data_IF_454162331278
#
_entry.id   IF_454162331278
#
_cell.length_a   1.000
_cell.length_b   1.000
_cell.length_c   1.000
_cell.angle_alpha   90.00
_cell.angle_beta   90.00
_cell.angle_gamma   90.00
#
_symmetry.space_group_name_H-M   'P 1'
#
loop_
_entity.id
_entity.type
_entity.pdbx_description
1 polymer ?
#
# COMPACT_ATOMS: atom_id res chain seq x y z
N UNK A 1 -19.74 24.92 -73.72
CA UNK A 1 -20.81 25.72 -73.11
C UNK A 1 -21.21 24.78 -72.23
N UNK A 2 -21.08 25.22 -70.70
CA UNK A 2 -21.13 25.23 -69.67
C UNK A 2 -21.67 23.90 -68.71
N UNK A 3 -20.61 23.43 -68.11
CA UNK A 3 -20.57 22.38 -67.31
C UNK A 3 -21.56 22.96 -66.10
N UNK A 4 -22.53 21.98 -65.54
CA UNK A 4 -23.84 22.16 -64.58
C UNK A 4 -22.77 21.85 -63.31
N UNK A 5 -22.82 22.66 -62.45
CA UNK A 5 -21.66 22.37 -61.14
C UNK A 5 -23.34 22.01 -60.21
N UNK A 6 -23.63 20.85 -59.62
CA UNK A 6 -24.58 20.54 -58.94
C UNK A 6 -24.52 21.41 -58.03
N UNK A 7 -24.78 22.37 -57.47
CA UNK A 7 -24.96 22.79 -55.86
C UNK A 7 -25.95 21.85 -55.01
N UNK A 8 -25.07 21.58 -53.70
CA UNK A 8 -25.35 20.73 -52.95
C UNK A 8 -27.34 21.11 -52.68
N UNK A 9 -27.54 20.49 -52.84
CA UNK A 9 -29.36 20.87 -52.45
C UNK A 9 -29.51 21.36 -51.45
N UNK A 10 -29.51 23.21 -50.62
CA UNK A 10 -29.64 23.21 -49.62
C UNK A 10 -30.54 23.05 -48.24
N UNK A 11 -30.91 22.31 -48.66
CA UNK A 11 -32.56 21.36 -47.63
C UNK A 11 -31.71 19.79 -47.44
N UNK A 12 -30.05 19.33 -47.32
CA UNK A 12 -29.69 18.37 -47.23
C UNK A 12 -28.43 18.98 -46.00
N UNK A 13 -28.20 20.40 -46.14
CA UNK A 13 -27.22 20.98 -45.03
C UNK A 13 -28.03 21.64 -44.07
N UNK A 14 -29.30 22.39 -44.28
CA UNK A 14 -30.11 22.55 -43.14
C UNK A 14 -30.76 21.30 -42.29
N UNK A 15 -30.66 20.11 -42.57
CA UNK A 15 -31.35 18.92 -41.89
C UNK A 15 -30.06 18.19 -41.25
N UNK A 16 -29.16 18.89 -41.42
CA UNK A 16 -27.47 18.43 -40.97
C UNK A 16 -27.59 19.89 -39.79
N UNK A 17 -27.30 20.70 -40.02
CA UNK A 17 -27.63 21.63 -39.10
C UNK A 17 -28.49 21.79 -38.01
N UNK A 18 -29.84 21.23 -38.13
CA UNK A 18 -31.06 20.86 -37.39
C UNK A 18 -30.32 19.90 -36.57
N UNK A 19 -30.02 18.74 -37.36
CA UNK A 19 -29.79 17.75 -36.64
C UNK A 19 -28.04 17.83 -35.65
N UNK A 20 -27.62 18.29 -35.85
CA UNK A 20 -26.26 18.99 -34.84
C UNK A 20 -27.22 19.66 -34.23
N UNK A 21 -27.52 20.57 -33.95
CA UNK A 21 -28.78 21.47 -33.01
C UNK A 21 -28.95 20.65 -32.28
N UNK A 22 -29.85 19.62 -32.45
CA UNK A 22 -30.66 18.44 -31.80
C UNK A 22 -29.72 17.46 -30.98
N UNK A 23 -28.64 17.14 -31.46
CA UNK A 23 -27.52 16.53 -30.78
C UNK A 23 -26.83 17.39 -29.41
N UNK A 24 -26.12 18.75 -29.77
CA UNK A 24 -26.32 19.34 -28.72
C UNK A 24 -27.09 19.96 -27.73
N UNK A 25 -28.47 20.10 -28.36
CA UNK A 25 -29.07 20.34 -27.23
C UNK A 25 -29.49 18.81 -26.63
N UNK A 26 -29.25 17.76 -27.04
CA UNK A 26 -29.68 16.57 -25.84
C UNK A 26 -28.53 16.21 -25.07
N UNK A 27 -27.24 16.36 -25.79
CA UNK A 27 -26.09 16.28 -24.98
C UNK A 27 -25.69 17.38 -23.73
N UNK A 28 -26.56 18.97 -23.66
CA UNK A 28 -26.65 20.19 -22.87
C UNK A 28 -27.78 19.35 -21.48
N UNK A 29 -28.84 19.05 -22.40
CA UNK A 29 -30.02 18.10 -21.36
C UNK A 29 -29.02 16.85 -20.48
N UNK A 30 -28.50 15.92 -20.98
CA UNK A 30 -27.56 14.78 -20.33
C UNK A 30 -26.81 15.56 -19.12
N UNK A 31 -25.65 16.63 -19.55
CA UNK A 31 -24.72 16.87 -18.85
C UNK A 31 -25.02 17.83 -17.93
N UNK A 32 -26.61 18.48 -17.84
CA UNK A 32 -27.59 18.97 -16.66
C UNK A 32 -27.87 17.88 -16.02
N UNK A 33 -28.69 16.70 -16.40
CA UNK A 33 -29.62 15.96 -16.24
C UNK A 33 -27.84 14.58 -15.10
N UNK A 34 -26.63 14.72 -15.64
CA UNK A 34 -25.59 14.52 -14.41
C UNK A 34 -24.98 15.05 -13.24
N UNK A 35 -25.33 16.92 -13.64
CA UNK A 35 -25.04 17.79 -12.96
C UNK A 35 -25.84 17.52 -11.48
N UNK A 36 -26.83 17.52 -11.90
CA UNK A 36 -28.28 17.33 -11.05
C UNK A 36 -28.33 16.03 -10.45
N UNK A 37 -27.84 14.99 -10.74
CA UNK A 37 -27.42 13.78 -10.23
C UNK A 37 -26.51 13.95 -9.40
N UNK A 38 -25.13 14.61 -9.51
CA UNK A 38 -24.19 14.48 -8.61
C UNK A 38 -24.38 15.67 -7.76
N UNK A 39 -25.62 16.73 -7.60
CA UNK A 39 -25.72 17.59 -6.77
C UNK A 39 -26.77 16.63 -5.65
N UNK A 40 -27.37 16.08 -6.16
CA UNK A 40 -28.82 15.00 -5.59
C UNK A 40 -27.65 14.02 -4.39
N UNK A 41 -26.69 12.94 -5.04
CA UNK A 41 -25.72 12.52 -4.77
C UNK A 41 -25.32 13.16 -3.33
N UNK A 42 -24.52 14.17 -4.05
CA UNK A 42 -23.79 15.31 -3.12
C UNK A 42 -24.74 15.66 -1.37
N UNK A 43 -26.05 15.94 -1.95
CA UNK A 43 -26.67 16.10 -0.65
C UNK A 43 -27.23 15.12 -0.29
N UNK A 44 -27.66 13.96 -0.95
CA UNK A 44 -27.94 12.96 -0.39
C UNK A 44 -26.69 11.93 0.66
N UNK A 45 -25.44 12.18 0.36
CA UNK A 45 -24.42 12.09 1.35
C UNK A 45 -24.23 12.83 2.46
N UNK A 46 -24.60 14.49 2.25
CA UNK A 46 -24.56 15.08 3.21
C UNK A 46 -25.92 14.73 3.74
N UNK A 47 -27.12 14.51 3.62
CA UNK A 47 -28.53 14.33 4.58
C UNK A 47 -28.24 12.78 5.33
N UNK A 48 -27.30 12.08 4.85
CA UNK A 48 -26.51 10.89 5.21
C UNK A 48 -25.31 10.57 5.99
N UNK A 49 -24.37 11.76 6.17
CA UNK A 49 -23.67 12.46 7.17
C UNK A 49 -24.30 13.19 8.50
N UNK A 50 -25.27 13.76 7.98
CA UNK A 50 -26.55 14.14 9.19
C UNK A 50 -27.16 13.34 9.53
N UNK A 51 -27.91 12.63 9.23
CA UNK A 51 -28.34 11.25 9.52
C UNK A 51 -27.57 10.32 10.74
N UNK A 52 -26.34 10.17 10.12
CA UNK A 52 -25.41 9.16 11.05
C UNK A 52 -25.18 10.35 12.22
N UNK A 53 -24.86 11.36 12.16
CA UNK A 53 -24.85 12.79 13.81
C UNK A 53 -25.78 12.42 14.34
N UNK A 54 -27.26 12.46 13.84
CA UNK A 54 -27.90 12.13 14.57
C UNK A 54 -28.85 11.04 15.23
N UNK A 55 -28.36 9.98 14.32
CA UNK A 55 -28.17 8.53 15.07
C UNK A 55 -27.22 8.44 15.90
N UNK A 56 -26.09 8.48 16.21
CA UNK A 56 -25.01 8.73 17.20
C UNK A 56 -25.40 9.59 18.30
N UNK A 57 -25.99 10.61 18.11
CA UNK A 57 -26.80 11.29 19.26
C UNK A 57 -28.10 10.36 20.02
N UNK A 58 -28.12 9.17 19.12
CA UNK A 58 -29.81 8.21 19.93
C UNK A 58 -29.26 7.24 20.90
N UNK A 59 -28.08 7.16 20.84
CA UNK A 59 -27.17 5.90 21.74
C UNK A 59 -26.81 7.15 23.11
N UNK A 60 -26.83 8.15 23.42
CA UNK A 60 -26.87 8.72 24.55
C UNK A 60 -28.20 8.91 25.38
N UNK A 61 -28.34 8.39 25.61
CA UNK A 61 -29.49 8.52 26.54
C UNK A 61 -28.80 7.93 28.31
N UNK A 62 -28.81 9.31 28.75
CA UNK A 62 -29.19 8.97 30.56
C UNK A 62 -28.00 8.62 31.29
N UNK A 63 -26.57 8.60 31.28
CA UNK A 63 -26.16 9.29 32.66
C UNK A 63 -26.14 10.49 32.90
N UNK A 64 -27.19 10.41 34.31
CA UNK A 64 -27.32 11.26 35.10
C UNK A 64 -26.46 12.26 35.71
N UNK A 65 -25.88 13.70 35.61
CA UNK A 65 -24.99 14.19 36.22
C UNK A 65 -23.90 14.23 35.71
N UNK A 66 -23.81 15.39 34.75
CA UNK A 66 -21.97 16.48 35.19
C UNK A 66 -22.43 17.75 33.89
N UNK A 67 -22.47 18.89 34.46
CA UNK A 67 -23.01 20.17 33.49
C UNK A 67 -22.12 20.17 33.01
N UNK A 68 -21.63 20.17 31.73
CA UNK A 68 -20.60 20.53 30.82
C UNK A 68 -20.84 21.93 30.43
N UNK A 69 -19.72 22.75 30.66
CA UNK A 69 -20.68 24.26 30.23
C UNK A 69 -20.36 24.45 28.66
N UNK A 70 -21.50 24.73 28.26
CA UNK A 70 -21.46 25.37 26.55
C UNK A 70 -21.14 26.92 26.60
N UNK A 71 -20.04 26.78 26.15
CA UNK A 71 -18.97 28.26 26.23
C UNK A 71 -19.74 28.74 25.12
N UNK A 72 -20.09 30.04 25.52
CA UNK A 72 -20.10 31.09 23.85
C UNK A 72 -18.90 31.43 23.08
N UNK A 73 -18.59 32.67 22.19
CA UNK A 73 -17.20 32.81 22.12
C UNK A 73 -16.61 33.80 22.74
N UNK A 74 -17.51 34.88 23.44
CA UNK A 74 -17.24 35.76 24.33
C UNK A 74 -16.50 35.16 25.55
N UNK A 75 -16.62 33.94 25.97
CA UNK A 75 -16.39 33.19 27.03
C UNK A 75 -15.12 32.23 26.74
N UNK A 76 -15.28 31.94 25.82
CA UNK A 76 -13.85 30.85 25.14
C UNK A 76 -13.06 32.04 24.77
N UNK A 77 -13.02 33.63 24.38
CA UNK A 77 -11.86 34.27 24.13
C UNK A 77 -12.08 34.86 25.23
N UNK A 78 -12.69 34.72 26.60
CA UNK A 78 -12.18 35.27 27.74
C UNK A 78 -11.14 34.30 28.68
N UNK A 79 -11.32 33.11 28.96
CA UNK A 79 -10.81 31.81 29.07
C UNK A 79 -9.74 31.66 28.27
N UNK A 80 -9.44 32.19 27.10
CA UNK A 80 -8.04 32.15 26.04
C UNK A 80 -7.38 33.16 27.10
N UNK A 81 -7.80 34.34 27.04
CA UNK A 81 -6.95 35.22 27.61
C UNK A 81 -6.17 35.63 29.08
N UNK A 82 -7.44 34.16 30.00
CA UNK A 82 -6.89 34.45 31.36
C UNK A 82 -6.05 32.85 31.12
N UNK A 83 -6.03 31.37 30.34
CA UNK A 83 -4.83 30.68 30.00
C UNK A 83 -3.37 31.72 29.55
N UNK A 84 -3.41 32.49 28.83
CA UNK A 84 -2.55 33.79 28.03
C UNK A 84 -1.63 34.37 29.63
N UNK A 85 -2.68 34.55 30.58
CA UNK A 85 -1.77 35.08 31.59
C UNK A 85 -0.94 33.82 32.57
N UNK A 86 -0.83 32.23 32.30
CA UNK A 86 -0.50 31.55 33.25
C UNK A 86 0.97 31.57 32.35
N UNK A 87 1.84 30.92 32.78
CA UNK A 87 3.32 30.43 31.58
C UNK A 87 3.14 29.43 31.25
N UNK A 88 1.71 28.85 31.01
CA UNK A 88 2.28 27.72 29.94
C UNK A 88 1.16 27.67 28.99
N UNK A 89 0.48 29.09 28.50
CA UNK A 89 -0.63 29.02 27.48
C UNK A 89 0.10 29.47 26.07
N UNK A 90 1.06 30.08 26.15
CA UNK A 90 2.63 30.54 25.27
C UNK A 90 2.95 29.11 24.58
N UNK A 91 3.13 28.39 24.74
CA UNK A 91 3.53 26.79 24.49
C UNK A 91 2.71 25.95 24.05
N UNK A 92 1.39 26.08 24.52
CA UNK A 92 -0.37 25.40 23.98
C UNK A 92 -0.26 26.33 22.60
N UNK A 93 -0.25 27.97 22.64
CA UNK A 93 -0.86 28.57 21.12
C UNK A 93 -0.02 28.12 20.02
N UNK A 94 1.23 28.25 20.29
CA UNK A 94 2.42 27.84 19.72
C UNK A 94 2.28 26.51 18.92
N UNK A 95 1.80 25.04 19.77
CA UNK A 95 1.93 24.37 19.32
C UNK A 95 0.65 24.09 18.76
N UNK A 96 -0.49 24.70 18.47
CA UNK A 96 -1.99 24.16 18.07
C UNK A 96 -2.00 25.52 16.81
N UNK A 97 -0.81 26.74 16.95
CA UNK A 97 -0.68 27.08 15.81
C UNK A 97 0.15 25.91 14.48
N UNK A 98 1.34 25.30 15.09
CA UNK A 98 1.85 24.71 14.32
C UNK A 98 1.65 23.67 13.69
N UNK A 99 0.15 22.91 14.75
CA UNK A 99 -0.57 21.61 14.10
C UNK A 99 -1.57 22.48 13.08
N UNK A 100 -2.01 23.30 13.37
CA UNK A 100 -2.56 23.84 11.96
C UNK A 100 -2.18 24.22 10.87
N UNK A 101 -0.84 24.96 10.76
CA UNK A 101 -0.58 25.25 10.12
C UNK A 101 -0.05 23.91 9.15
N UNK A 102 0.54 22.94 9.82
CA UNK A 102 0.70 21.93 9.22
C UNK A 102 -0.43 21.22 8.65
N UNK A 103 -1.44 21.39 9.42
CA UNK A 103 -2.82 20.43 8.58
C UNK A 103 -3.41 21.24 7.43
N UNK A 104 -2.98 22.61 7.22
CA UNK A 104 -3.54 23.79 6.53
C UNK A 104 -2.20 23.68 4.78
N UNK A 105 -1.07 23.26 5.48
CA UNK A 105 0.12 22.57 4.44
C UNK A 105 -0.41 21.32 3.74
N UNK A 106 -1.37 20.79 4.33
CA UNK A 106 -1.86 19.06 3.75
C UNK A 106 -1.53 18.53 3.99
N UNK A 107 -0.34 18.23 6.00
CA UNK A 107 -0.16 17.55 6.14
C UNK A 107 -1.13 16.15 7.10
N UNK A 108 -1.16 14.95 6.69
CA UNK A 108 -2.44 14.11 6.94
C UNK A 108 -1.99 13.98 9.17
N UNK A 109 -3.09 14.57 9.70
CA UNK A 109 -3.10 13.72 10.90
C UNK A 109 -2.73 12.93 12.12
N UNK A 110 -2.26 11.49 10.56
CA UNK A 110 -1.38 10.44 11.15
C UNK A 110 -0.41 11.34 11.24
N UNK A 111 0.50 11.73 10.20
CA UNK A 111 1.74 12.12 10.42
C UNK A 111 2.51 13.42 11.04
N UNK A 112 1.25 14.08 11.50
CA UNK A 112 1.24 15.45 12.33
C UNK A 112 1.59 14.18 14.14
N UNK A 113 0.67 13.30 14.28
CA UNK A 113 1.10 12.54 15.37
C UNK A 113 2.15 11.84 15.11
N UNK A 114 2.60 10.92 14.24
CA UNK A 114 3.68 10.61 14.32
C UNK A 114 5.20 11.58 14.77
N UNK A 115 5.10 13.10 14.71
CA UNK A 115 5.95 13.90 14.51
C UNK A 115 5.90 14.37 16.51
N UNK A 116 4.37 14.03 17.03
CA UNK A 116 4.33 14.53 18.19
C UNK A 116 4.40 13.80 18.81
N UNK A 117 5.05 12.08 18.45
CA UNK A 117 5.16 11.02 18.99
C UNK A 117 6.37 10.26 18.66
N UNK A 118 7.50 11.34 18.82
CA UNK A 118 8.81 10.26 18.37
C UNK A 118 9.16 8.61 18.86
N UNK A 119 8.73 8.84 19.85
CA UNK A 119 9.27 7.51 21.05
C UNK A 119 7.88 6.19 20.50
N UNK A 120 6.99 6.55 19.57
CA UNK A 120 5.98 5.92 19.63
C UNK A 120 5.57 5.51 17.98
N UNK A 121 5.31 4.39 17.65
CA UNK A 121 4.74 3.71 16.27
C UNK A 121 3.12 4.18 16.24
N UNK A 122 2.69 4.94 15.36
CA UNK A 122 1.28 5.68 15.07
C UNK A 122 1.12 5.21 13.50
N UNK A 123 -0.24 4.54 13.80
CA UNK A 123 -0.55 3.94 12.51
C UNK A 123 -2.29 4.31 12.75
N UNK A 124 -2.84 4.43 11.27
CA UNK A 124 -3.95 4.24 11.20
C UNK A 124 -4.78 2.78 10.76
N UNK A 125 -5.54 1.91 11.77
CA UNK A 125 -6.45 1.16 11.38
C UNK A 125 -7.94 1.02 12.09
N UNK A 126 -8.48 0.74 10.83
CA UNK A 126 -9.94 0.47 11.68
C UNK A 126 -10.68 1.99 12.17
N UNK A 127 -10.17 2.64 11.30
CA UNK A 127 -10.61 4.20 11.14
C UNK A 127 -10.16 4.54 12.58
N UNK A 128 -9.24 4.13 13.49
CA UNK A 128 -8.56 4.66 14.82
C UNK A 128 -7.10 4.86 14.77
N UNK A 129 -6.25 6.18 15.31
CA UNK A 129 -4.92 5.84 15.56
C UNK A 129 -4.52 4.71 16.75
N UNK A 130 -3.43 4.45 16.02
CA UNK A 130 -2.65 3.27 17.27
C UNK A 130 -1.38 4.00 17.57
N UNK A 131 -1.29 3.82 18.89
CA UNK A 131 0.00 4.52 19.72
C UNK A 131 0.70 3.47 20.21
N UNK A 132 1.79 2.81 19.62
CA UNK A 132 2.58 1.93 20.62
C UNK A 132 3.77 2.13 20.14
N UNK A 133 4.48 2.12 22.12
CA UNK A 133 6.06 2.63 21.94
C UNK A 133 6.67 1.39 21.35
N UNK A 134 7.68 2.40 20.65
CA UNK A 134 8.54 1.52 19.74
C UNK A 134 9.64 0.59 20.72
N UNK A 135 9.80 -0.84 20.54
CA UNK A 135 10.44 -1.42 21.16
C UNK A 135 12.38 -1.73 20.92
N UNK A 136 12.90 -0.59 21.18
CA UNK A 136 14.22 -0.68 21.51
C UNK A 136 15.01 -1.71 21.51
N UNK A 137 14.19 -2.47 22.36
CA UNK A 137 14.95 -4.27 22.26
C UNK A 137 15.10 -5.36 21.17
N UNK A 138 14.13 -4.33 20.29
CA UNK A 138 13.90 -5.47 18.78
C UNK A 138 14.50 -4.85 17.75
N UNK A 139 15.12 -5.45 16.72
CA UNK A 139 16.02 -5.04 15.42
C UNK A 139 15.44 -4.04 14.99
N UNK A 140 16.02 -3.10 15.50
CA UNK A 140 16.21 -1.42 14.55
C UNK A 140 16.00 -1.42 13.43
N UNK A 141 15.60 -0.66 12.54
CA UNK A 141 15.64 0.30 11.43
C UNK A 141 17.38 0.64 11.34
N UNK A 142 18.19 0.21 10.86
CA UNK A 142 19.50 0.90 10.15
C UNK A 142 19.66 1.84 9.35
N UNK A 143 19.01 1.84 8.41
CA UNK A 143 18.92 3.04 7.71
C UNK A 143 18.80 4.42 7.67
N UNK A 144 19.25 5.49 7.20
CA UNK A 144 18.60 6.76 7.09
C UNK A 144 18.11 6.72 5.86
N UNK A 145 16.53 7.19 6.15
CA UNK A 145 15.44 7.36 5.43
C UNK A 145 15.73 8.27 4.61
N UNK A 146 16.46 9.68 4.78
CA UNK A 146 16.51 10.89 4.25
C UNK A 146 17.81 10.76 2.88
N UNK A 147 18.30 9.50 3.38
CA UNK A 147 19.05 8.70 2.58
C UNK A 147 18.63 8.15 1.42
N UNK A 148 17.06 7.72 1.09
CA UNK A 148 16.42 6.83 0.43
C UNK A 148 15.90 8.11 -0.90
N UNK A 149 16.84 8.20 -2.00
CA UNK A 149 16.25 9.16 -3.59
C UNK A 149 16.27 7.96 -4.62
N UNK A 150 15.32 9.19 -5.22
CA UNK A 150 15.17 8.81 -6.56
C UNK A 150 15.85 9.55 -7.36
N UNK A 151 16.53 8.19 -8.19
CA UNK A 151 17.74 8.95 -9.47
C UNK A 151 17.20 9.60 -10.11
N UNK A 152 18.03 10.62 -11.41
CA UNK A 152 17.02 11.09 -12.55
C UNK A 152 16.37 10.04 -13.53
N UNK A 153 16.46 8.67 -13.29
CA UNK A 153 15.91 7.45 -14.06
C UNK A 153 14.38 7.49 -13.44
N UNK A 154 14.35 7.94 -12.03
CA UNK A 154 13.27 7.37 -10.98
C UNK A 154 13.63 6.18 -10.34
N UNK A 155 14.33 5.54 -10.18
CA UNK A 155 15.22 4.51 -9.59
C UNK A 155 15.71 4.86 -7.67
N UNK A 156 14.93 3.97 -7.10
CA UNK A 156 15.91 3.86 -5.56
C UNK A 156 17.45 3.89 -5.33
N UNK A 157 17.78 4.83 -4.79
CA UNK A 157 18.98 4.59 -4.48
C UNK A 157 19.47 4.39 -2.58
N UNK A 158 20.34 4.14 -2.73
CA UNK A 158 21.10 4.27 -1.32
C UNK A 158 22.27 4.34 -1.28
N UNK A 159 23.10 4.67 -0.08
CA UNK A 159 24.30 4.72 0.15
C UNK A 159 25.45 3.11 0.95
N UNK A 160 25.57 2.32 0.32
CA UNK A 160 25.95 1.42 0.58
C UNK A 160 27.78 1.33 0.34
N UNK A 161 28.15 0.98 1.39
CA UNK A 161 29.64 1.80 1.67
C UNK A 161 30.46 2.89 1.60
N UNK A 162 29.64 3.81 1.70
CA UNK A 162 29.46 5.33 1.38
C UNK A 162 29.21 5.62 0.17
N UNK A 163 29.00 4.44 -1.29
CA UNK A 163 28.28 4.16 -2.87
C UNK A 163 27.10 4.34 -2.87
N UNK A 164 26.18 5.04 -3.52
CA UNK A 164 25.14 5.63 -4.03
C UNK A 164 24.92 3.89 -4.54
N UNK A 165 24.21 2.96 -4.35
CA UNK A 165 23.71 1.81 -5.25
C UNK A 165 22.56 1.94 -5.30
N UNK A 166 21.82 1.27 -7.07
CA UNK A 166 20.88 1.06 -7.13
C UNK A 166 20.38 -0.42 -6.63
N UNK A 167 20.68 -1.30 -6.38
CA UNK A 167 20.62 -2.77 -6.00
C UNK A 167 19.31 -2.56 -6.17
N UNK A 168 18.90 -2.43 -7.92
CA UNK A 168 17.41 -2.51 -7.92
C UNK A 168 17.01 -3.79 -8.64
N UNK A 169 15.92 -4.53 -8.07
CA UNK A 169 14.73 -5.53 -7.93
C UNK A 169 13.42 -5.49 -8.72
N UNK A 170 12.88 -6.41 -9.42
CA UNK A 170 11.68 -6.61 -9.60
C UNK A 170 11.02 -7.73 -8.68
N UNK A 171 9.91 -7.54 -8.71
CA UNK A 171 8.53 -8.64 -8.40
C UNK A 171 7.70 -8.88 -8.97
N UNK A 172 7.42 -10.23 -9.75
CA UNK A 172 6.75 -10.45 -10.78
C UNK A 172 5.74 -11.91 -10.75
N UNK A 173 4.56 -11.55 -11.60
CA UNK A 173 4.07 -12.81 -11.20
C UNK A 173 3.20 -12.85 -13.22
N UNK A 174 1.88 -13.87 -13.45
CA UNK A 174 1.45 -13.65 -14.83
C UNK A 174 0.90 -12.19 -14.85
N UNK A 175 0.86 -11.49 -13.74
CA UNK A 175 0.13 -9.97 -13.90
C UNK A 175 0.99 -9.77 -15.14
N UNK A 176 2.52 -9.73 -15.00
CA UNK A 176 3.29 -9.13 -15.89
C UNK A 176 3.72 -9.69 -17.39
N UNK A 177 2.67 -10.57 -17.42
CA UNK A 177 2.77 -10.91 -19.23
C UNK A 177 3.87 -11.78 -19.47
N UNK A 178 4.47 -12.01 -20.34
CA UNK A 178 5.92 -12.50 -20.95
C UNK A 178 6.59 -11.92 -20.89
N UNK A 179 7.95 -11.96 -20.32
CA UNK A 179 8.71 -10.81 -19.72
C UNK A 179 10.12 -11.46 -20.88
N UNK A 180 10.61 -10.60 -21.23
CA UNK A 180 11.86 -10.29 -21.51
C UNK A 180 13.32 -9.79 -21.17
N UNK A 181 13.46 -11.25 -20.63
CA UNK A 181 14.42 -11.08 -19.29
C UNK A 181 15.39 -10.50 -19.81
N UNK A 182 16.09 -10.61 -21.16
CA UNK A 182 17.29 -10.25 -21.25
C UNK A 182 17.68 -8.77 -21.37
N UNK A 183 16.63 -8.36 -22.16
CA UNK A 183 16.01 -6.32 -21.76
C UNK A 183 16.18 -6.32 -20.78
N UNK A 184 15.27 -7.04 -19.49
CA UNK A 184 15.33 -6.86 -17.80
C UNK A 184 16.78 -6.82 -17.46
N UNK A 185 17.39 -8.13 -17.62
CA UNK A 185 19.12 -8.12 -17.32
C UNK A 185 19.49 -5.93 -17.73
N UNK A 186 19.82 -5.81 -19.20
CA UNK A 186 20.28 -5.12 -19.73
C UNK A 186 19.74 -3.52 -19.50
N UNK A 187 17.90 -3.38 -18.50
CA UNK A 187 17.80 -2.33 -17.85
C UNK A 187 18.36 -2.38 -16.74
N UNK A 188 19.15 -2.66 -16.04
CA UNK A 188 19.98 -2.74 -15.07
C UNK A 188 19.32 -3.63 -13.28
N UNK A 189 18.71 -5.00 -13.67
CA UNK A 189 17.86 -5.17 -13.02
C UNK A 189 18.81 -6.24 -12.26
N UNK A 190 19.38 -6.07 -11.11
CA UNK A 190 19.96 -7.14 -10.35
C UNK A 190 19.25 -8.64 -9.37
N UNK A 191 17.95 -8.36 -9.32
CA UNK A 191 17.08 -9.82 -8.67
C UNK A 191 15.92 -9.53 -9.44
N UNK A 192 15.24 -10.32 -9.12
CA UNK A 192 13.65 -10.64 -8.95
C UNK A 192 12.73 -11.69 -8.27
N UNK A 193 11.68 -11.47 -7.60
CA UNK A 193 10.94 -12.21 -6.46
C UNK A 193 9.56 -12.36 -7.45
N UNK A 194 9.69 -13.63 -7.51
CA UNK A 194 8.85 -14.59 -8.70
C UNK A 194 7.60 -15.10 -7.36
N UNK A 195 6.00 -14.99 -8.06
CA UNK A 195 5.21 -15.67 -7.08
C UNK A 195 5.14 -17.10 -7.84
N UNK A 196 5.09 -17.83 -6.70
CA UNK A 196 5.27 -18.93 -7.05
C UNK A 196 3.77 -19.74 -7.18
N UNK A 197 2.72 -19.13 -6.16
CA UNK A 197 1.71 -19.19 -6.14
C UNK A 197 0.64 -18.54 -5.33
N UNK A 198 -0.75 -18.31 -5.07
CA UNK A 198 -1.84 -17.69 -4.05
C UNK A 198 -2.53 -19.09 -3.26
N UNK A 199 -2.84 -18.92 -2.28
CA UNK A 199 -4.08 -18.91 -1.83
C UNK A 199 -5.40 -18.36 -1.97
N UNK A 200 -6.25 -18.68 -2.46
CA UNK A 200 -7.45 -17.75 -2.94
C UNK A 200 -8.51 -17.50 -2.24
N UNK A 201 -8.40 -16.14 -1.39
CA UNK A 201 -9.21 -15.30 0.12
C UNK A 201 -10.38 -15.48 -0.09
N UNK A 202 -11.35 -16.08 -0.93
CA UNK A 202 -12.74 -16.76 -0.85
C UNK A 202 -12.62 -18.14 -0.59
N UNK A 203 -12.10 -18.76 -1.90
CA UNK A 203 -12.20 -20.31 -2.07
C UNK A 203 -11.54 -21.22 -1.04
N UNK A 204 -10.44 -20.58 -0.85
CA UNK A 204 -9.15 -21.20 -0.14
C UNK A 204 -8.02 -22.18 -1.03
N UNK A 205 -8.75 -22.20 -2.19
CA UNK A 205 -7.55 -23.12 -3.40
C UNK A 205 -6.52 -22.28 -3.50
N UNK A 206 -5.46 -23.51 -3.62
CA UNK A 206 -4.00 -23.36 -3.92
C UNK A 206 -3.79 -23.07 -5.71
N UNK A 207 -3.43 -22.10 -6.24
CA UNK A 207 -3.39 -21.95 -7.12
C UNK A 207 -2.04 -21.48 -7.80
N UNK A 208 -1.08 -22.05 -8.22
CA UNK A 208 0.14 -21.88 -8.88
C UNK A 208 0.41 -20.74 -9.93
N UNK A 209 1.18 -19.36 -9.82
CA UNK A 209 0.99 -18.69 -11.03
C UNK A 209 1.61 -19.52 -12.49
N UNK A 210 1.11 -19.14 -13.08
CA UNK A 210 0.86 -19.55 -14.49
C UNK A 210 2.19 -19.27 -15.21
N UNK A 211 2.99 -17.93 -15.38
CA UNK A 211 4.58 -17.74 -15.13
C UNK A 211 5.50 -17.76 -14.07
N UNK A 212 4.77 -18.51 -13.41
CA UNK A 212 6.72 -18.81 -12.34
C UNK A 212 7.76 -19.44 -12.81
N UNK A 213 7.30 -20.61 -13.84
CA UNK A 213 7.93 -21.46 -14.00
C UNK A 213 8.84 -20.94 -15.53
N UNK A 214 8.30 -20.08 -16.14
CA UNK A 214 8.76 -19.27 -17.47
C UNK A 214 9.70 -17.76 -16.85
N UNK A 215 9.29 -17.74 -15.64
CA UNK A 215 10.26 -16.08 -14.88
C UNK A 215 11.17 -17.04 -14.58
N UNK A 216 11.03 -17.83 -13.58
CA UNK A 216 12.42 -18.64 -13.16
C UNK A 216 13.50 -18.94 -13.99
N UNK A 217 12.86 -19.59 -15.18
CA UNK A 217 13.95 -19.94 -16.30
C UNK A 217 14.26 -18.66 -16.72
N UNK A 218 13.69 -17.78 -16.99
CA UNK A 218 14.06 -16.59 -17.57
C UNK A 218 15.41 -16.04 -16.58
N UNK A 219 15.30 -15.84 -15.29
CA UNK A 219 16.46 -15.47 -15.15
C UNK A 219 17.49 -16.32 -14.71
N UNK A 220 17.18 -17.41 -14.53
CA UNK A 220 18.40 -18.51 -14.52
C UNK A 220 19.49 -18.29 -15.76
N UNK A 221 18.21 -18.19 -16.98
CA UNK A 221 18.92 -18.27 -18.61
C UNK A 221 19.84 -16.82 -18.89
N UNK A 222 19.79 -15.61 -17.67
CA UNK A 222 20.25 -14.46 -17.83
C UNK A 222 21.17 -14.20 -16.29
N UNK A 223 21.18 -14.91 -15.59
CA UNK A 223 22.24 -14.87 -14.37
C UNK A 223 21.31 -13.83 -13.49
N UNK A 224 20.17 -13.99 -13.30
CA UNK A 224 20.05 -12.96 -12.63
C UNK A 224 19.68 -13.95 -10.97
N UNK A 225 19.83 -13.73 -10.21
CA UNK A 225 19.42 -14.25 -8.79
C UNK A 225 18.30 -13.71 -8.82
N UNK A 226 17.19 -14.72 -8.32
CA UNK A 226 16.00 -15.13 -7.61
C UNK A 226 15.25 -15.50 -6.43
N UNK A 227 14.31 -14.66 -6.06
CA UNK A 227 13.68 -15.59 -4.72
C UNK A 227 12.12 -15.90 -5.04
N UNK A 228 11.32 -16.28 -4.29
CA UNK A 228 9.99 -16.67 -4.74
C UNK A 228 9.18 -16.17 -3.83
N UNK A 229 7.69 -15.66 -3.76
CA UNK A 229 7.14 -15.74 -3.09
C UNK A 229 5.82 -16.45 -2.96
N UNK A 230 5.04 -16.64 -1.88
CA UNK A 230 3.60 -17.38 -2.32
C UNK A 230 2.44 -16.37 -1.41
N UNK A 231 1.11 -15.90 -1.90
CA UNK A 231 0.06 -14.92 -1.58
C UNK A 231 -0.80 -15.96 -0.55
N UNK A 232 -0.69 -16.18 0.71
CA UNK A 232 -1.20 -16.76 1.67
C UNK A 232 -2.67 -15.82 2.17
N UNK A 233 -3.44 -17.00 2.63
CA UNK A 233 -4.34 -17.04 2.85
C UNK A 233 -4.89 -18.54 3.86
N UNK A 234 -4.15 -18.92 4.10
CA UNK A 234 -4.19 -20.32 4.66
C UNK A 234 -4.68 -19.60 6.39
N UNK A 235 -5.99 -20.94 7.03
CA UNK A 235 -6.42 -20.40 7.95
C UNK A 235 -5.97 -21.23 8.87
N UNK A 236 -4.93 -22.45 8.66
CA UNK A 236 -4.81 -23.19 9.61
C UNK A 236 -3.45 -23.67 9.26
N UNK A 237 -2.64 -24.68 9.65
CA UNK A 237 -0.95 -25.29 10.19
C UNK A 237 -0.90 -25.99 8.88
N UNK A 238 -1.97 -27.21 8.85
CA UNK A 238 -1.97 -27.95 7.31
C UNK A 238 -2.21 -26.80 6.09
N UNK A 239 -3.06 -26.08 5.76
CA UNK A 239 -2.79 -25.17 4.89
C UNK A 239 -1.64 -24.52 4.82
N UNK A 240 -0.88 -24.02 5.29
CA UNK A 240 0.50 -23.40 5.49
C UNK A 240 1.76 -24.29 5.29
N UNK A 241 1.28 -25.84 5.37
CA UNK A 241 1.93 -26.79 5.23
C UNK A 241 2.24 -26.72 3.56
N UNK A 242 0.55 -26.64 3.21
CA UNK A 242 0.66 -27.08 1.59
C UNK A 242 0.88 -26.21 0.64
N UNK A 243 0.85 -24.71 1.27
CA UNK A 243 1.37 -23.22 0.62
C UNK A 243 3.13 -23.83 0.61
N UNK A 244 3.43 -24.15 1.55
CA UNK A 244 5.14 -24.03 1.45
C UNK A 244 5.41 -25.04 0.52
N UNK A 245 4.87 -26.42 0.70
CA UNK A 245 5.42 -27.86 -0.29
C UNK A 245 4.93 -26.99 -2.01
N UNK A 246 3.81 -26.07 -2.01
CA UNK A 246 3.39 -25.52 -3.39
C UNK A 246 4.90 -25.30 -3.77
N UNK A 247 5.38 -24.28 -2.82
CA UNK A 247 6.60 -23.17 -3.03
C UNK A 247 7.65 -23.99 -3.80
N UNK A 248 8.11 -25.18 -2.39
CA UNK A 248 9.37 -26.04 -2.75
C UNK A 248 9.67 -26.93 -3.73
N UNK A 249 8.16 -27.80 -4.50
CA UNK A 249 7.78 -28.65 -5.47
C UNK A 249 8.42 -27.63 -6.79
N UNK A 250 7.95 -26.57 -6.76
CA UNK A 250 8.10 -25.57 -7.92
C UNK A 250 9.62 -25.15 -7.78
N UNK A 251 9.93 -24.93 -6.57
CA UNK A 251 11.90 -24.70 -7.19
C UNK A 251 12.82 -25.40 -6.77
N UNK A 252 12.19 -26.95 -7.03
CA UNK A 252 13.10 -28.14 -6.44
C UNK A 252 14.27 -28.29 -8.32
N UNK A 253 15.56 -28.15 -7.42
CA UNK A 253 16.02 -27.98 -8.58
C UNK A 253 16.82 -27.05 -8.81
N UNK A 254 16.72 -26.07 -8.11
CA UNK A 254 16.75 -24.31 -8.64
C UNK A 254 17.80 -23.63 -7.65
N UNK A 255 18.53 -23.19 -7.94
CA UNK A 255 19.67 -21.87 -7.33
C UNK A 255 19.43 -20.61 -6.94
N UNK A 256 18.35 -19.80 -6.17
CA UNK A 256 17.66 -19.06 -5.92
C UNK A 256 18.53 -17.72 -5.80
N UNK A 257 19.35 -17.74 -4.65
CA UNK A 257 19.75 -16.28 -4.54
C UNK A 257 19.33 -15.47 -3.21
N UNK A 258 17.84 -15.59 -3.11
CA UNK A 258 16.85 -14.85 -2.59
C UNK A 258 16.05 -15.93 -1.55
N UNK A 259 15.79 -15.32 -0.65
CA UNK A 259 14.70 -16.07 0.38
C UNK A 259 13.41 -16.33 -0.59
N UNK A 260 12.81 -17.62 0.21
CA UNK A 260 11.30 -17.80 -0.04
C UNK A 260 10.67 -16.91 0.62
N UNK A 261 9.66 -16.24 0.25
CA UNK A 261 8.44 -15.00 1.03
C UNK A 261 7.70 -16.31 1.55
N UNK A 262 6.87 -15.48 2.36
CA UNK A 262 5.66 -15.88 2.76
C UNK A 262 4.89 -14.08 2.46
N UNK A 263 3.93 -14.22 1.88
CA UNK A 263 2.61 -12.71 1.65
C UNK A 263 2.01 -12.66 2.38
N UNK A 264 2.03 -12.14 3.25
CA UNK A 264 0.64 -11.71 4.31
C UNK A 264 0.28 -10.47 4.13
N UNK A 265 -1.01 -10.18 3.77
CA UNK A 265 -1.28 -8.78 3.09
C UNK A 265 -2.83 -8.78 4.14
N UNK A 266 -3.29 -7.41 4.32
CA UNK A 266 -4.71 -7.55 4.63
C UNK A 266 -5.24 -7.60 3.20
N UNK A 267 -6.29 -9.00 3.15
CA UNK A 267 -7.58 -8.62 2.17
C UNK A 267 -8.51 -7.77 2.54
N UNK A 268 -9.13 -6.45 1.75
CA UNK A 268 -10.60 -5.97 1.77
C UNK A 268 -11.64 -6.72 1.34
N UNK A 269 -11.79 -7.64 1.23
CA UNK A 269 -13.12 -8.47 1.04
C UNK A 269 -13.76 -8.81 2.30
N UNK A 270 -15.23 -8.48 2.21
CA UNK A 270 -15.78 -9.43 3.51
C UNK A 270 -16.30 -10.49 3.21
N UNK A 271 -15.80 -11.34 2.25
CA UNK A 271 -15.81 -13.05 1.89
C UNK A 271 -14.46 -13.48 2.26
N UNK A 272 -13.44 -12.29 2.73
CA UNK A 272 -12.09 -12.58 3.25
C UNK A 272 -12.29 -13.75 4.13
N UNK A 273 -11.60 -14.99 3.80
CA UNK A 273 -11.37 -16.21 4.75
C UNK A 273 -10.56 -15.80 6.14
N UNK A 274 -9.72 -15.31 6.16
CA UNK A 274 -8.77 -15.08 7.03
C UNK A 274 -9.31 -13.76 8.02
N UNK A 275 -9.94 -12.84 7.65
CA UNK A 275 -11.09 -12.40 8.04
C UNK A 275 -10.80 -11.76 9.95
N UNK A 276 -10.96 -13.46 9.88
CA UNK A 276 -11.62 -13.33 11.80
C UNK A 276 -10.36 -14.08 12.55
N UNK A 277 -9.04 -14.21 11.74
CA UNK A 277 -8.01 -15.15 12.24
C UNK A 277 -7.66 -13.42 13.24
N UNK A 278 -7.11 -14.06 14.52
CA UNK A 278 -6.38 -13.31 15.42
C UNK A 278 -4.55 -13.20 14.82
N UNK A 279 -4.51 -12.30 15.47
CA UNK A 279 -2.73 -12.25 15.71
C UNK A 279 -1.71 -13.11 15.35
N UNK A 280 -2.26 -14.31 16.77
CA UNK A 280 -1.60 -15.17 16.79
C UNK A 280 -1.89 -16.14 16.24
N UNK A 281 -3.16 -16.49 15.57
CA UNK A 281 -3.38 -17.39 14.70
C UNK A 281 -2.59 -17.18 13.35
N UNK A 282 -2.65 -15.63 13.05
CA UNK A 282 -2.20 -15.50 11.52
C UNK A 282 -0.39 -15.99 11.55
N UNK A 283 0.04 -15.47 12.92
CA UNK A 283 1.33 -15.46 13.16
C UNK A 283 2.26 -17.32 13.75
N UNK A 284 1.15 -17.71 13.82
CA UNK A 284 1.33 -19.42 13.91
C UNK A 284 1.65 -19.66 12.38
N UNK A 285 0.27 -19.60 11.61
CA UNK A 285 0.03 -20.39 10.57
C UNK A 285 1.66 -19.59 9.87
N UNK A 286 1.99 -18.17 9.59
CA UNK A 286 2.97 -17.99 8.89
C UNK A 286 4.98 -18.52 9.02
N UNK A 287 4.20 -18.84 10.63
CA UNK A 287 5.62 -19.80 11.12
C UNK A 287 5.74 -21.29 10.48
N UNK A 288 4.92 -21.95 10.64
CA UNK A 288 4.73 -22.97 10.11
C UNK A 288 5.09 -23.07 8.60
N UNK A 289 4.81 -22.07 7.88
CA UNK A 289 5.54 -21.96 6.25
C UNK A 289 6.60 -21.48 6.62
N UNK A 290 7.38 -20.61 7.21
CA UNK A 290 8.83 -19.88 7.54
C UNK A 290 9.64 -21.07 8.20
N UNK A 291 9.21 -22.12 9.03
CA UNK A 291 9.83 -23.10 9.46
C UNK A 291 10.12 -24.24 8.51
N UNK A 292 8.71 -24.50 7.72
CA UNK A 292 9.07 -25.78 6.73
C UNK A 292 10.05 -25.49 5.60
N UNK A 293 9.98 -24.01 5.19
CA UNK A 293 11.10 -23.93 4.50
C UNK A 293 12.51 -23.73 4.62
N UNK A 294 12.58 -23.28 5.93
CA UNK A 294 14.06 -23.44 6.41
C UNK A 294 14.26 -25.08 6.82
N UNK A 295 13.37 -25.75 6.76
CA UNK A 295 14.09 -27.23 7.09
C UNK A 295 14.41 -27.94 6.33
N UNK A 296 13.86 -27.04 4.94
CA UNK A 296 13.97 -28.01 3.32
C UNK A 296 15.53 -27.23 2.75
N UNK A 297 15.96 -26.42 3.69
CA UNK A 297 16.95 -25.65 3.38
C UNK A 297 17.41 -24.41 3.11
N UNK A 298 16.23 -23.54 2.30
CA UNK A 298 15.98 -22.17 1.96
C UNK A 298 15.46 -21.66 2.91
N UNK A 299 15.96 -19.94 2.87
CA UNK A 299 15.97 -18.76 3.57
C UNK A 299 14.53 -18.42 3.89
N UNK A 300 13.94 -18.14 4.33
CA UNK A 300 12.65 -17.86 4.78
C UNK A 300 12.29 -16.62 5.04
N UNK A 301 11.77 -15.89 4.49
CA UNK A 301 11.02 -14.17 4.50
C UNK A 301 9.56 -14.07 4.60
N UNK A 302 9.52 -12.56 5.25
CA UNK A 302 8.14 -12.47 4.99
C UNK A 302 8.13 -11.45 4.42
N UNK A 303 6.74 -11.09 3.10
CA UNK A 303 6.82 -10.08 3.09
C UNK A 303 5.81 -9.02 3.29
N UNK A 304 5.49 -7.72 3.46
CA UNK A 304 4.44 -7.06 4.22
C UNK A 304 4.48 -5.79 3.92
N UNK A 305 3.37 -5.11 4.56
CA UNK A 305 3.54 -3.64 4.53
C UNK A 305 3.43 -3.32 6.02
N UNK A 306 3.65 -1.99 6.71
CA UNK A 306 3.13 -1.22 8.21
C UNK A 306 1.62 -2.76 8.69
N UNK A 307 0.63 -2.12 7.86
CA UNK A 307 -0.19 -2.91 8.61
C UNK A 307 0.05 -4.70 9.41
N UNK A 308 0.87 -5.11 7.78
CA UNK A 308 1.17 -6.83 8.11
C UNK A 308 1.78 -6.92 9.35
N UNK A 309 3.24 -6.17 9.33
CA UNK A 309 4.04 -6.22 10.39
C UNK A 309 3.32 -6.30 12.00
N UNK A 310 2.79 -5.01 11.88
CA UNK A 310 2.23 -4.21 13.25
C UNK A 310 0.81 -4.36 13.56
N UNK A 311 0.10 -5.17 12.90
CA UNK A 311 -1.40 -5.68 13.11
C UNK A 311 -1.73 -6.73 13.00
N UNK A 312 -1.42 -7.55 11.70
CA UNK A 312 -1.95 -9.14 11.49
C UNK A 312 -0.47 -9.64 12.53
N UNK A 313 0.52 -9.51 12.20
CA UNK A 313 1.54 -10.47 12.97
C UNK A 313 1.90 -9.84 14.17
N UNK A 314 2.51 -10.67 14.74
CA UNK A 314 3.30 -10.57 16.14
C UNK A 314 4.87 -10.56 15.67
N UNK A 315 5.04 -9.41 15.08
CA UNK A 315 6.75 -8.90 15.06
C UNK A 315 7.76 -9.45 15.98
N UNK A 316 7.39 -9.67 17.21
CA UNK A 316 8.46 -10.10 18.17
C UNK A 316 8.70 -12.09 17.52
N UNK A 317 8.13 -12.73 17.40
CA UNK A 317 8.00 -13.70 16.96
C UNK A 317 8.82 -13.94 15.44
N UNK A 318 8.96 -13.21 14.63
CA UNK A 318 9.05 -13.39 13.26
C UNK A 318 10.18 -12.04 12.83
N UNK A 319 10.62 -11.60 14.09
CA UNK A 319 12.05 -10.46 13.96
C UNK A 319 13.46 -10.79 13.14
N UNK A 320 13.18 -12.56 13.46
CA UNK A 320 14.85 -13.59 13.00
C UNK A 320 14.47 -13.35 11.14
N UNK A 321 13.34 -13.57 10.92
CA UNK A 321 13.24 -14.24 9.10
C UNK A 321 13.50 -12.56 8.75
N UNK A 322 13.93 -12.73 7.46
CA UNK A 322 14.30 -11.41 6.33
C UNK A 322 12.90 -11.22 5.91
N UNK A 323 13.07 -9.90 5.88
CA UNK A 323 11.60 -9.23 5.80
C UNK A 323 12.15 -8.22 4.39
N UNK A 324 10.43 -8.22 3.35
CA UNK A 324 10.61 -7.83 2.36
C UNK A 324 9.75 -6.81 2.71
N UNK A 325 9.50 -5.36 2.80
CA UNK A 325 9.00 -4.26 3.67
C UNK A 325 8.12 -3.23 2.31
N UNK A 326 7.19 -3.43 2.38
CA UNK A 326 6.38 -2.42 1.32
C UNK A 326 6.09 -0.90 1.76
N UNK A 327 6.65 -0.12 1.33
CA UNK A 327 6.76 1.36 1.41
C UNK A 327 6.58 2.26 0.13
N UNK A 328 5.15 2.61 -0.01
CA UNK A 328 5.32 3.89 -1.46
C UNK A 328 5.44 5.46 -1.33
N UNK A 329 5.52 5.97 0.08
CA UNK A 329 5.64 7.31 0.58
C UNK A 329 7.22 7.58 1.42
N UNK A 330 8.03 8.12 0.99
CA UNK A 330 9.84 8.67 1.07
C UNK A 330 9.07 9.87 2.12
N UNK A 331 9.79 9.91 3.25
CA UNK A 331 10.14 8.84 4.11
C UNK A 331 9.91 7.94 4.38
N UNK A 332 10.71 6.56 4.88
CA UNK A 332 9.42 5.27 4.96
C UNK A 332 9.52 5.55 6.32
N UNK A 333 8.43 4.78 7.04
CA UNK A 333 8.01 5.37 8.30
C UNK A 333 7.81 3.47 8.97
N UNK A 334 8.82 3.32 9.06
CA UNK A 334 8.72 1.88 10.06
C UNK A 334 10.29 1.72 10.62
N UNK A 335 9.98 1.57 11.92
CA UNK A 335 11.30 2.17 12.86
C UNK A 335 12.06 0.56 13.29
N UNK A 336 11.54 -0.28 12.13
CA UNK A 336 12.19 -1.57 12.90
C UNK A 336 13.09 -2.45 11.41
N UNK A 337 13.93 -3.47 11.51
CA UNK A 337 14.70 -3.58 10.46
C UNK A 337 13.90 -3.95 9.44
N UNK A 338 14.67 -4.24 8.07
CA UNK A 338 14.09 -4.96 6.59
C UNK A 338 15.49 -5.03 6.03
N UNK A 339 15.33 -5.79 5.16
CA UNK A 339 16.66 -6.36 3.66
C UNK A 339 16.16 -5.74 2.48
N UNK A 340 14.80 -5.43 2.04
CA UNK A 340 14.63 -5.49 0.49
C UNK A 340 12.61 -4.32 1.04
N UNK A 341 13.30 -3.04 0.18
CA UNK A 341 12.38 -2.08 0.59
C UNK A 341 11.39 -2.26 -0.76
N UNK A 342 10.13 -2.57 -1.31
CA UNK A 342 9.28 -2.25 -2.30
C UNK A 342 8.81 -0.52 -2.13
N UNK A 343 9.22 -0.15 -2.85
CA UNK A 343 8.81 0.88 -2.63
C UNK A 343 8.07 1.99 -4.14
N UNK A 344 7.56 0.69 -5.00
CA UNK A 344 6.82 1.50 -6.01
C UNK A 344 6.12 0.04 -6.33
N UNK A 345 4.40 0.43 -7.31
CA UNK A 345 4.05 -0.50 -7.44
C UNK A 345 3.90 -0.27 -8.97
N UNK A 346 4.31 0.88 -9.75
CA UNK A 346 4.01 1.46 -10.64
C UNK A 346 5.26 1.61 -11.82
N UNK A 347 6.44 0.65 -11.27
CA UNK A 347 7.78 0.95 -12.27
C UNK A 347 7.39 0.67 -13.75
N UNK A 348 7.97 1.04 -14.38
CA UNK A 348 8.50 0.62 -15.82
C UNK A 348 10.23 -0.10 -15.63
N UNK A 349 10.28 -1.26 -16.44
CA UNK A 349 11.41 -1.41 -16.78
C UNK A 349 11.64 -2.39 -18.77
N UNK A 350 11.75 -1.74 -19.09
CA UNK A 350 12.04 -2.60 -20.68
C UNK A 350 12.52 -3.78 -20.64
N UNK A 351 11.87 -5.18 -21.25
CA UNK A 351 11.13 -5.94 -21.89
C UNK A 351 10.07 -6.96 -20.47
N UNK A 352 9.88 -5.42 -19.58
CA UNK A 352 8.06 -6.22 -18.91
C UNK A 352 7.10 -5.14 -19.56
N UNK A 353 5.94 -5.65 -20.42
CA UNK A 353 5.20 -4.47 -21.09
C UNK A 353 4.48 -4.13 -19.71
N UNK A 354 4.34 -4.66 -18.73
CA UNK A 354 2.94 -3.92 -17.86
C UNK A 354 3.53 -3.15 -16.82
N UNK A 355 2.59 -2.78 -15.42
CA UNK A 355 3.53 -1.57 -14.89
C UNK A 355 4.18 -3.05 -13.86
N UNK A 356 5.28 -2.88 -13.02
CA UNK A 356 6.34 -3.80 -12.14
C UNK A 356 6.69 -2.92 -10.88
N UNK A 357 6.29 -3.86 -9.90
CA UNK A 357 6.88 -3.56 -8.40
C UNK A 357 8.06 -3.16 -8.62
N UNK A 358 8.25 -2.06 -7.78
CA UNK A 358 10.44 -1.72 -8.08
C UNK A 358 10.87 -1.61 -6.51
N UNK A 359 12.03 -2.75 -6.14
CA UNK A 359 12.57 -2.99 -5.34
C UNK A 359 14.07 -2.53 -4.90
N UNK A 360 14.58 -2.49 -3.54
CA UNK A 360 16.22 -1.63 -3.42
C UNK A 360 16.11 -2.94 -2.02
N UNK A 361 17.34 -3.59 -2.62
CA UNK A 361 17.99 -3.93 -1.52
C UNK A 361 18.79 -3.57 -1.34
N UNK A 362 18.56 -3.66 0.53
CA UNK A 362 19.81 -2.24 1.37
C UNK A 362 20.90 -3.52 1.83
N UNK A 363 20.49 -4.80 2.06
CA UNK A 363 21.85 -5.30 2.31
C UNK A 363 22.60 -6.14 1.12
N UNK A 364 23.97 -6.32 1.67
CA UNK A 364 24.84 -7.28 0.74
C UNK A 364 24.86 -8.72 0.00
N UNK A 365 23.55 -9.49 0.75
CA UNK A 365 23.72 -10.82 1.04
C UNK A 365 23.20 -11.61 0.07
N UNK A 366 22.46 -10.80 -0.98
CA UNK A 366 22.25 -11.61 -2.31
C UNK A 366 23.38 -11.89 -3.25
N UNK A 367 23.42 -13.41 -3.55
CA UNK A 367 24.60 -13.84 -4.66
C UNK A 367 23.93 -15.01 -5.40
#
# INVERSE_FOLDING_TARGET
MRELEEKPKKNSLRKRVRLLAAVTLVSVVVAFSCLMLALILFLHQHKVAEDYIDRGDMEAEEVEGGNAPKYTQEEVDALLAEMESDSQAGGRQILLEEMRTSLEDGTSAVNLFRALYPDQVVYVDDNRYWFHDIRQDWKMNPFDEEQMVLDEEGFMTYPIDGTPKRKLGVDVSRFQGVIDWEKVKNAGVEYAIIRAGMRGYESGKLVEDEQAKANIDGCVANGIPFGVYFFSEAINEAEAIEEADTVLSMIQGYELGLPVYIDIEQVSSASNRCKDMTKEERTKVAKVFLDRISAAGYKPGIYGNLKSFLVLLDLQEIQDYTKWFACYNIPVYYPYDYDILQYSEKGTIDGIPEPVDLNIALTENYR
#
